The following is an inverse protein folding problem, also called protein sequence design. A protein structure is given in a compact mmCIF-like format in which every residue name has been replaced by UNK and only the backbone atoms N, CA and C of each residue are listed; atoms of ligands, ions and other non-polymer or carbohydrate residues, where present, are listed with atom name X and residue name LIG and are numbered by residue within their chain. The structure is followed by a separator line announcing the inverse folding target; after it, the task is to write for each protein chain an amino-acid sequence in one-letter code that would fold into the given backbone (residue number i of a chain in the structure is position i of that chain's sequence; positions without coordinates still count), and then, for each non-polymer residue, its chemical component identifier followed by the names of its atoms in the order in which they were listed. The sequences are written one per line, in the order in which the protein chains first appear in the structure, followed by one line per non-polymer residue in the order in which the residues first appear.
data_IF_804420293265
#
_entry.id   IF_804420293265
#
_cell.length_a   1.000
_cell.length_b   1.000
_cell.length_c   1.000
_cell.angle_alpha   90.00
_cell.angle_beta   90.00
_cell.angle_gamma   90.00
#
_symmetry.space_group_name_H-M   'P 1'
#
loop_
_entity.id
_entity.type
_entity.pdbx_description
1 polymer ?
#
# COMPACT_ATOMS: atom_id res chain seq x y z
N UNK A 1 5.78 4.44 -4.15
CA UNK A 1 6.74 3.79 -2.91
C UNK A 1 6.32 4.34 -1.87
N UNK A 2 7.27 5.65 -1.80
CA UNK A 2 7.28 6.45 -0.21
C UNK A 2 6.00 6.81 0.16
N UNK A 3 5.69 7.15 -0.36
CA UNK A 3 3.69 7.29 0.30
C UNK A 3 3.65 6.30 0.60
N UNK A 4 3.01 5.49 -0.06
CA UNK A 4 2.76 3.96 0.35
C UNK A 4 3.23 3.54 1.68
N UNK A 5 4.78 3.65 1.57
CA UNK A 5 5.24 3.62 3.37
C UNK A 5 5.52 4.16 3.88
N UNK A 6 4.82 5.71 4.31
CA UNK A 6 4.65 6.72 4.94
C UNK A 6 3.13 6.11 5.45
N UNK A 7 2.12 5.45 4.78
CA UNK A 7 0.49 4.82 5.20
C UNK A 7 1.27 3.51 5.80
N UNK A 8 2.22 3.06 6.02
CA UNK A 8 2.62 1.38 6.15
C UNK A 8 3.38 2.08 7.60
N UNK A 9 3.90 3.33 7.59
CA UNK A 9 4.74 3.67 8.77
C UNK A 9 3.70 4.08 10.08
N UNK A 10 2.89 4.98 9.04
CA UNK A 10 1.15 5.51 9.90
C UNK A 10 0.71 4.25 10.83
N UNK A 11 0.57 3.28 10.09
CA UNK A 11 0.02 2.04 10.29
C UNK A 11 0.44 1.13 11.44
N UNK A 12 1.47 1.27 11.46
CA UNK A 12 2.67 0.15 12.60
C UNK A 12 2.48 1.62 13.85
N UNK A 13 2.69 2.35 13.82
CA UNK A 13 2.81 3.50 14.72
C UNK A 13 1.55 3.64 15.80
N UNK A 14 0.54 4.05 14.82
CA UNK A 14 -1.11 4.29 15.33
C UNK A 14 -1.11 2.96 16.06
N UNK A 15 -1.01 1.64 15.89
CA UNK A 15 -1.69 0.45 15.91
C UNK A 15 -0.53 -0.43 17.19
N UNK A 16 1.09 0.11 17.13
CA UNK A 16 1.81 -0.80 17.94
C UNK A 16 1.53 -1.13 18.82
N UNK A 17 0.96 -1.01 20.01
CA UNK A 17 0.68 -1.36 21.78
C UNK A 17 -0.85 -1.48 21.53
N UNK A 18 -1.37 -1.48 20.94
CA UNK A 18 -3.03 -2.31 20.72
C UNK A 18 -3.08 -3.41 20.39
N UNK A 19 -1.92 -3.99 19.81
CA UNK A 19 -2.46 -5.52 18.97
C UNK A 19 -2.12 -6.31 20.73
N UNK A 20 -1.24 -5.86 21.93
CA UNK A 20 -0.91 -6.23 22.80
C UNK A 20 -3.08 -6.20 23.93
N UNK A 21 -3.50 -5.26 23.57
CA UNK A 21 -4.87 -5.17 24.38
C UNK A 21 -6.18 -5.61 23.42
N UNK A 22 -6.09 -5.49 22.20
CA UNK A 22 -7.11 -6.29 21.13
C UNK A 22 -6.28 -6.17 19.71
N UNK A 23 -6.54 -6.85 19.45
CA UNK A 23 -6.05 -7.79 17.81
C UNK A 23 -6.79 -6.89 16.86
N UNK A 24 -8.52 -6.87 16.87
CA UNK A 24 -9.26 -6.40 16.18
C UNK A 24 -9.29 -5.09 15.96
N UNK A 25 -9.06 -4.33 17.43
CA UNK A 25 -9.03 -2.94 17.52
C UNK A 25 -7.73 -2.34 16.87
N UNK A 26 -7.09 -2.72 17.39
CA UNK A 26 -5.18 -2.73 16.59
C UNK A 26 -5.22 -3.20 15.28
N UNK A 27 -6.29 -3.79 14.59
CA UNK A 27 -5.90 -3.75 12.79
C UNK A 27 -6.91 -3.01 12.68
N UNK A 28 -8.30 -2.66 12.93
CA UNK A 28 -9.09 -1.50 12.64
C UNK A 28 -8.31 -0.14 12.96
N UNK A 29 -7.57 0.37 13.73
CA UNK A 29 -6.90 1.37 13.73
C UNK A 29 -5.69 1.52 12.97
N UNK A 30 -5.27 0.61 12.46
CA UNK A 30 -4.10 0.60 11.67
C UNK A 30 -4.47 0.51 10.03
N UNK A 31 -5.58 -0.11 10.08
CA UNK A 31 -6.35 0.33 8.59
C UNK A 31 -7.17 1.38 8.20
N UNK A 32 -7.30 2.13 9.21
CA UNK A 32 -7.93 3.75 9.25
C UNK A 32 -6.35 4.70 9.04
N UNK A 33 -5.97 4.13 9.40
CA UNK A 33 -4.01 5.03 9.19
C UNK A 33 -3.60 5.01 7.67
N UNK A 34 -3.57 3.79 7.30
CA UNK A 34 -3.04 3.61 5.94
C UNK A 34 -3.61 4.27 4.63
N UNK A 35 -4.31 4.27 4.57
CA UNK A 35 -4.88 4.73 3.44
C UNK A 35 -4.49 6.20 3.25
N UNK A 36 -3.54 6.67 4.10
CA UNK A 36 -2.87 8.30 3.92
C UNK A 36 -1.52 7.98 3.07
N UNK A 37 -0.93 6.60 2.40
CA UNK A 37 -0.40 6.39 1.65
C UNK A 37 -1.16 6.75 0.22
N UNK A 38 -2.21 6.16 -0.27
CA UNK A 38 -2.75 6.60 -1.66
C UNK A 38 -3.48 7.38 -1.69
N UNK A 39 -3.91 8.53 -0.69
CA UNK A 39 -4.40 10.03 -1.07
C UNK A 39 -2.69 10.86 -1.39
N UNK A 40 -1.92 10.53 -0.74
CA UNK A 40 -0.91 11.42 -1.17
C UNK A 40 -0.33 10.69 -2.10
N UNK A 41 -0.41 9.57 -2.73
CA UNK A 41 -0.24 9.16 -4.25
C UNK A 41 -1.07 9.86 -5.29
N UNK A 42 -2.58 9.95 -5.18
CA UNK A 42 -3.57 10.47 -6.09
C UNK A 42 -3.58 11.73 -6.12
N UNK A 43 -3.44 12.94 -4.56
CA UNK A 43 -3.84 14.00 -4.66
C UNK A 43 -2.35 14.97 -4.65
N UNK A 44 -1.10 14.00 -4.97
CA UNK A 44 0.26 14.70 -4.61
C UNK A 44 0.56 14.39 -6.56
N UNK A 45 -0.13 13.41 -7.46
CA UNK A 45 -0.03 12.92 -8.25
C UNK A 45 1.19 12.21 -8.73
N UNK A 46 2.15 11.23 -7.88
CA UNK A 46 2.46 10.48 -8.24
C UNK A 46 1.95 8.71 -8.66
N UNK A 47 3.19 8.25 -8.86
CA UNK A 47 3.06 6.94 -9.47
C UNK A 47 2.62 5.64 -8.89
N UNK A 48 2.20 4.88 -9.22
CA UNK A 48 1.86 3.80 -8.32
C UNK A 48 1.23 2.47 -9.17
N UNK A 49 2.45 1.59 -8.97
CA UNK A 49 2.14 0.20 -10.15
C UNK A 49 0.76 -0.75 -10.09
N UNK A 50 0.17 -0.99 -8.46
CA UNK A 50 -1.10 -1.45 -8.39
C UNK A 50 -2.43 0.09 -8.88
N UNK A 51 -2.19 1.13 -8.93
CA UNK A 51 -3.38 2.06 -9.31
C UNK A 51 -2.89 1.79 -11.04
N UNK A 52 -2.17 1.52 -11.37
CA UNK A 52 -1.56 1.75 -13.18
C UNK A 52 -2.40 0.77 -13.79
N UNK A 53 -2.52 -0.72 -13.23
CA UNK A 53 -3.22 -1.44 -13.60
C UNK A 53 -5.00 -1.25 -13.83
N UNK A 54 -4.85 -0.15 -14.12
CA UNK A 54 -6.11 0.79 -14.47
C UNK A 54 -5.51 1.12 -16.26
N UNK A 55 -4.54 0.85 -16.40
CA UNK A 55 -3.77 1.32 -17.92
C UNK A 55 -4.52 0.63 -18.95
N UNK A 56 -4.67 -1.02 -18.46
CA UNK A 56 -5.15 -1.88 -19.02
C UNK A 56 -6.34 -1.29 -20.03
N UNK A 57 -7.29 -0.92 -19.45
CA UNK A 57 -8.36 -0.13 -19.86
C UNK A 57 -7.97 0.81 -21.16
N UNK A 58 -6.93 1.30 -21.06
CA UNK A 58 -6.59 2.60 -22.21
C UNK A 58 -6.11 1.63 -23.16
N UNK A 59 -5.69 0.22 -23.54
CA UNK A 59 -4.62 -0.55 -24.03
C UNK A 59 -6.35 -1.30 -24.34
N UNK A 60 -6.82 -1.76 -24.34
CA UNK A 60 -8.86 -2.05 -24.56
C UNK A 60 -9.03 -0.88 -25.47
N UNK A 61 -9.15 0.22 -24.76
CA UNK A 61 -9.71 1.36 -26.34
C UNK A 61 -8.48 1.72 -27.30
N UNK A 62 -7.37 1.17 -27.04
CA UNK A 62 -6.40 1.37 -28.42
C UNK A 62 -5.54 2.93 -27.89
N UNK A 63 -5.94 3.67 -26.70
CA UNK A 63 -5.37 4.47 -26.65
C UNK A 63 -3.63 4.57 -26.60
N UNK A 64 -3.38 3.26 -25.94
CA UNK A 64 -1.91 2.91 -25.78
C UNK A 64 -1.53 1.75 -26.55
N UNK A 65 -0.48 1.13 -26.47
CA UNK A 65 0.06 -0.45 -27.34
C UNK A 65 0.56 -0.97 -25.69
N UNK A 66 0.18 -2.14 -25.99
CA UNK A 66 0.83 -3.11 -25.01
C UNK A 66 2.19 -3.08 -24.38
N UNK A 67 3.14 -2.45 -25.29
CA UNK A 67 4.80 -2.41 -24.89
C UNK A 67 4.71 -0.75 -24.20
N UNK A 68 4.06 0.52 -24.21
CA UNK A 68 3.84 1.52 -23.74
C UNK A 68 3.13 0.61 -22.16
N UNK A 69 2.07 0.17 -21.67
CA UNK A 69 1.79 -0.20 -20.58
C UNK A 69 2.96 -1.07 -19.98
N UNK A 70 3.40 -2.22 -20.67
CA UNK A 70 4.64 -3.04 -19.68
C UNK A 70 5.72 -2.25 -19.71
N UNK A 71 6.47 -1.02 -20.22
CA UNK A 71 7.39 -0.58 -19.92
C UNK A 71 6.68 0.58 -18.42
N UNK A 72 5.72 1.08 -18.82
CA UNK A 72 5.26 1.78 -17.77
C UNK A 72 5.62 1.08 -16.28
N UNK A 73 4.56 -0.42 -16.26
CA UNK A 73 3.95 -0.84 -15.07
C UNK A 73 6.30 -1.42 -15.11
N UNK A 74 6.68 -1.56 -15.42
CA UNK A 74 8.38 -1.79 -15.19
C UNK A 74 8.99 -0.57 -14.58
N UNK A 75 9.16 0.16 -15.20
CA UNK A 75 9.69 1.78 -14.99
C UNK A 75 9.31 1.71 -13.01
N UNK A 76 7.65 2.06 -13.12
CA UNK A 76 6.85 2.53 -11.79
C UNK A 76 7.04 1.29 -10.95
N UNK A 77 7.17 -0.27 -10.66
CA UNK A 77 7.44 -1.14 -9.74
C UNK A 77 8.53 -1.13 -9.63
N UNK A 78 9.90 -0.41 -10.31
CA UNK A 78 11.49 -0.55 -10.01
C UNK A 78 11.63 0.96 -9.39
N UNK A 79 10.35 1.45 -9.69
CA UNK A 79 10.61 3.05 -8.48
C UNK A 79 9.84 3.43 -7.53
N UNK A 80 8.54 2.43 -7.56
CA UNK A 80 8.29 2.05 -6.05
C UNK A 80 8.93 1.29 -5.07
N UNK A 81 9.61 -0.12 -5.83
CA UNK A 81 10.60 -0.37 -5.10
C UNK A 81 11.90 0.15 -4.32
N UNK A 82 12.65 0.84 -5.37
CA UNK A 82 13.47 1.92 -4.63
C UNK A 82 12.79 3.27 -4.08
N UNK A 83 12.02 3.42 -4.15
CA UNK A 83 11.49 4.23 -3.06
C UNK A 83 10.97 4.20 -1.71
N UNK A 84 10.36 2.78 -1.62
CA UNK A 84 10.05 1.82 -0.34
C UNK A 84 11.00 1.18 0.69
N UNK A 85 12.20 0.92 -0.11
CA UNK A 85 13.04 0.61 0.40
C UNK A 85 14.28 1.93 1.05
N UNK A 86 14.49 3.13 0.46
CA UNK A 86 14.76 4.31 0.37
C UNK A 86 13.98 4.44 1.78
N UNK A 87 12.66 4.84 2.12
CA UNK A 87 11.77 5.36 3.16
C UNK A 87 12.41 4.31 4.16
N UNK A 88 12.50 3.15 4.11
CA UNK A 88 12.48 1.85 5.10
C UNK A 88 13.70 2.22 5.97
N UNK A 89 15.03 2.57 5.10
CA UNK A 89 16.40 2.87 5.77
C UNK A 89 15.97 4.52 6.09
N UNK A 90 15.52 5.62 5.91
CA UNK A 90 15.30 6.88 6.36
C UNK A 90 14.79 6.49 7.90
N UNK A 91 13.97 5.44 7.92
CA UNK A 91 12.84 5.67 9.07
C UNK A 91 14.07 5.03 10.16
N UNK A 92 14.67 3.77 9.86
CA UNK A 92 15.83 2.90 10.75
C UNK A 92 16.68 3.76 11.14
N UNK A 93 17.08 4.51 10.27
CA UNK A 93 18.47 5.68 10.64
C UNK A 93 17.93 6.78 11.51
N UNK A 94 16.25 7.43 11.37
CA UNK A 94 15.67 8.43 12.11
C UNK A 94 15.04 8.03 13.61
N UNK A 95 15.02 6.17 14.11
CA UNK A 95 15.15 5.65 14.94
C UNK A 95 13.61 5.53 15.54
N UNK A 96 12.51 5.98 14.36
CA UNK A 96 10.98 5.84 14.35
C UNK A 96 10.85 4.98 15.19
N UNK A 97 10.99 3.94 14.71
CA UNK A 97 10.52 2.42 15.26
C UNK A 97 11.53 2.04 16.18
N UNK A 98 10.89 2.17 17.39
CA UNK A 98 11.44 1.50 18.79
C UNK A 98 10.73 0.48 19.65
N UNK A 99 10.99 0.24 20.72
CA UNK A 99 10.22 -0.67 21.73
C UNK A 99 8.89 -2.22 20.70
N UNK A 100 7.74 -1.30 20.81
CA UNK A 100 6.59 -2.33 20.67
C UNK A 100 6.42 -2.06 18.41
N UNK A 101 7.08 -0.63 18.56
CA UNK A 101 6.61 -0.60 16.96
C UNK A 101 7.79 -1.55 15.99
N UNK A 102 8.67 -1.78 16.44
CA UNK A 102 9.82 -2.62 15.78
C UNK A 102 9.71 -4.05 16.43
N UNK A 103 8.94 -4.63 17.09
CA UNK A 103 8.50 -5.59 16.96
C UNK A 103 7.20 -6.33 16.65
N UNK A 104 6.46 -5.16 16.09
CA UNK A 104 5.25 -5.32 15.15
C UNK A 104 5.80 -5.51 14.03
N UNK A 105 6.56 -4.48 13.28
CA UNK A 105 7.11 -4.33 11.76
C UNK A 105 7.90 -5.90 11.52
N UNK A 106 8.25 -6.55 12.52
CA UNK A 106 9.19 -7.56 12.09
C UNK A 106 8.16 -8.82 12.52
N UNK A 107 7.02 -8.79 13.52
CA UNK A 107 5.64 -9.62 12.79
C UNK A 107 5.28 -9.30 11.79
N UNK A 108 4.96 -8.05 11.37
CA UNK A 108 4.21 -8.44 9.97
C UNK A 108 5.43 -8.88 8.82
N UNK A 109 6.67 -8.35 8.85
CA UNK A 109 7.77 -8.68 8.27
C UNK A 109 7.78 -10.55 8.36
N UNK A 110 7.74 -11.15 9.25
CA UNK A 110 7.50 -13.00 9.54
C UNK A 110 6.58 -13.27 8.23
N UNK A 111 4.80 -12.71 9.05
CA UNK A 111 3.51 -13.26 8.61
C UNK A 111 3.66 -12.74 6.95
N UNK A 112 4.57 -11.92 6.96
CA UNK A 112 4.00 -11.86 4.92
C UNK A 112 5.19 -12.56 4.12
N UNK A 113 6.36 -13.04 4.61
CA UNK A 113 7.07 -13.95 4.38
C UNK A 113 7.00 -15.41 4.24
N UNK A 114 6.29 -16.25 4.99
CA UNK A 114 5.52 -17.04 5.57
C UNK A 114 4.36 -17.36 4.41
N UNK A 115 3.53 -16.75 3.70
CA UNK A 115 2.41 -16.81 2.87
C UNK A 115 2.90 -18.20 1.79
N UNK A 116 2.67 -18.70 1.75
CA UNK A 116 1.76 -19.80 0.67
C UNK A 116 2.11 -19.06 -0.85
N UNK A 117 2.42 -19.38 -1.90
CA UNK A 117 2.36 -18.82 -3.06
C UNK A 117 1.04 -18.31 -3.28
N UNK A 118 0.13 -19.60 -3.42
CA UNK A 118 -1.63 -19.50 -3.61
C UNK A 118 -2.30 -18.31 -2.67
N UNK A 119 -1.54 -18.06 -1.84
CA UNK A 119 -2.63 -17.57 -0.38
C UNK A 119 -1.50 -15.84 -1.26
N UNK A 120 -0.74 -15.45 -1.19
CA UNK A 120 0.16 -14.55 -1.43
C UNK A 120 -0.64 -14.07 -3.00
N UNK A 121 -1.21 -15.09 -4.13
CA UNK A 121 -1.65 -14.47 -4.95
C UNK A 121 -2.80 -13.92 -4.73
N UNK A 122 -3.57 -15.25 -4.65
CA UNK A 122 -4.90 -14.60 -4.19
C UNK A 122 -5.07 -13.23 -3.52
N UNK A 123 -4.83 -12.95 -2.06
CA UNK A 123 -4.64 -11.80 -1.45
C UNK A 123 -4.32 -10.56 -2.33
N UNK A 124 -3.26 -10.94 -2.94
CA UNK A 124 -2.83 -9.95 -4.00
C UNK A 124 -3.89 -9.85 -5.68
N UNK A 125 -4.39 -10.35 -5.23
CA UNK A 125 -5.83 -10.43 -6.63
C UNK A 125 -6.71 -9.57 -5.89
N UNK A 126 -7.14 -10.19 -4.77
CA UNK A 126 -8.69 -9.15 -4.17
C UNK A 126 -7.63 -8.00 -3.53
N UNK A 127 -6.69 -7.61 -3.32
CA UNK A 127 -5.80 -6.04 -2.88
C UNK A 127 -6.13 -5.68 -4.07
N UNK A 128 -5.20 -5.89 -4.97
CA UNK A 128 -5.51 -5.28 -6.58
C UNK A 128 -6.94 -4.62 -6.84
N UNK A 129 -7.71 -5.53 -6.70
CA UNK A 129 -9.02 -4.73 -7.46
C UNK A 129 -9.80 -4.33 -6.51
N UNK A 130 -9.50 -4.03 -4.94
CA UNK A 130 -10.09 -2.85 -4.10
C UNK A 130 -9.12 -1.67 -4.41
N UNK A 131 -7.68 -2.13 -4.68
CA UNK A 131 -6.70 -0.20 -5.31
C UNK A 131 -7.19 -0.01 -6.57
N UNK A 132 -7.97 -0.90 -7.42
CA UNK A 132 -8.09 -0.42 -8.97
C UNK A 132 -9.44 0.63 -8.71
N UNK A 133 -10.78 0.10 -7.21
CA UNK A 133 -11.72 0.94 -7.88
C UNK A 133 -11.60 1.87 -6.94
N UNK A 134 -10.67 2.14 -5.96
CA UNK A 134 -10.28 3.32 -5.43
C UNK A 134 -9.81 4.36 -6.31
N UNK A 135 -8.78 3.76 -6.69
CA UNK A 135 -8.29 5.10 -7.74
C UNK A 135 -9.56 5.52 -9.07
N UNK A 136 -10.22 4.75 -9.23
CA UNK A 136 -11.50 4.61 -10.36
C UNK A 136 -12.45 5.83 -9.59
N UNK A 137 -12.52 5.44 -8.71
CA UNK A 137 -13.56 6.60 -7.85
C UNK A 137 -12.83 8.13 -7.35
N UNK A 138 -11.25 7.82 -7.36
CA UNK A 138 -10.42 8.85 -6.89
C UNK A 138 -10.56 9.71 -8.35
N UNK A 139 -10.75 9.41 -9.79
CA UNK A 139 -10.86 9.57 -10.82
C UNK A 139 -11.94 10.53 -11.40
N UNK A 140 -12.91 10.07 -10.61
CA UNK A 140 -14.47 10.29 -10.76
C UNK A 140 -14.76 11.32 -9.69
N UNK A 141 -14.14 11.54 -8.57
CA UNK A 141 -14.11 12.25 -7.92
C UNK A 141 -13.37 13.54 -8.16
N UNK A 142 -14.15 14.94 -8.04
CA UNK A 142 -14.02 16.43 -8.68
C UNK A 142 -13.57 16.99 -7.99
N UNK A 143 -13.36 16.87 -6.51
CA UNK A 143 -12.72 17.96 -5.18
C UNK A 143 -12.38 17.35 -4.63
N UNK A 144 -10.98 17.78 -3.45
CA UNK A 144 -9.84 16.60 -3.00
C UNK A 144 -10.65 16.33 -1.87
N UNK A 145 -12.04 16.44 -1.09
CA UNK A 145 -12.43 15.85 -0.10
C UNK A 145 -13.33 14.62 -0.37
N UNK A 146 -14.00 14.27 -1.76
CA UNK A 146 -14.50 13.42 -1.95
C UNK A 146 -13.35 12.48 -2.78
N UNK A 147 -12.02 13.02 -3.20
CA UNK A 147 -10.70 12.12 -3.72
C UNK A 147 -10.53 11.21 -1.89
N UNK A 148 -9.80 11.99 -1.19
CA UNK A 148 -10.06 11.51 -0.03
C UNK A 148 -10.66 10.03 0.25
N UNK A 149 -12.46 10.39 0.66
CA UNK A 149 -12.99 9.62 0.88
C UNK A 149 -13.14 7.56 -0.31
N UNK A 150 -12.47 8.37 -1.49
CA UNK A 150 -13.08 7.74 -2.30
C UNK A 150 -11.63 6.75 -2.11
N UNK A 151 -10.69 7.55 -1.46
CA UNK A 151 -9.42 6.42 -0.89
C UNK A 151 -9.43 6.09 0.13
N UNK A 152 -10.39 6.31 1.05
CA UNK A 152 -10.21 5.87 2.45
C UNK A 152 -10.58 4.78 3.19
N UNK A 153 -11.65 4.36 2.27
CA UNK A 153 -12.66 3.74 2.74
C UNK A 153 -12.41 2.27 1.85
N UNK A 154 -11.91 2.02 0.44
CA UNK A 154 -11.24 0.75 -0.14
C UNK A 154 -10.39 0.59 0.30
N UNK A 155 -9.28 0.87 0.52
CA UNK A 155 -8.27 0.98 1.33
C UNK A 155 -8.24 0.18 2.64
N UNK A 156 -9.13 1.41 3.50
CA UNK A 156 -8.88 0.44 4.71
C UNK A 156 -9.38 -0.44 4.83
N UNK A 157 -10.67 -1.19 3.94
CA UNK A 157 -11.17 -2.92 3.37
C UNK A 157 -10.08 -3.31 3.51
N UNK A 158 -9.28 -3.23 2.21
CA UNK A 158 -8.26 -4.48 1.85
C UNK A 158 -7.17 -4.54 3.33
N UNK A 159 -6.77 -3.64 3.96
CA UNK A 159 -6.07 -4.00 5.47
C UNK A 159 -6.87 -4.36 6.10
N UNK A 160 -8.08 -4.09 6.66
CA UNK A 160 -8.66 -4.62 7.62
C UNK A 160 -8.62 -6.31 6.90
N UNK A 161 -9.11 -6.65 5.68
CA UNK A 161 -9.58 -8.29 5.40
C UNK A 161 -8.06 -9.23 5.46
N UNK A 162 -6.43 -7.65 5.30
CA UNK A 162 -5.63 -8.30 5.32
C UNK A 162 -5.07 -9.18 3.94
N UNK A 163 -5.55 -8.13 3.22
CA UNK A 163 -5.22 -8.64 1.64
C UNK A 163 -3.65 -8.12 1.34
N UNK A 164 -3.03 -8.26 0.60
CA UNK A 164 -1.46 -8.50 -0.22
C UNK A 164 -1.28 -7.51 -0.70
N UNK A 165 -0.75 -6.21 -0.51
CA UNK A 165 -0.19 -4.74 -1.56
C UNK A 165 1.61 -5.07 -1.96
N UNK A 166 1.39 -5.25 -3.18
CA UNK A 166 2.89 -5.54 -3.86
C UNK A 166 3.70 -4.46 -2.94
N UNK A 167 3.36 -3.06 -3.39
CA UNK A 167 4.00 -2.20 -3.34
C UNK A 167 4.52 -2.01 -1.40
N UNK A 168 3.18 -1.99 -0.71
CA UNK A 168 3.20 -1.97 0.52
C UNK A 168 4.04 -3.27 1.18
N UNK A 169 4.41 -3.94 0.39
CA UNK A 169 4.87 -5.00 1.06
C UNK A 169 7.01 -4.80 0.62
N UNK A 170 7.12 -3.97 -0.38
CA UNK A 170 8.10 -3.32 -0.55
C UNK A 170 8.63 -2.62 0.51
N UNK A 171 7.92 -1.52 1.30
CA UNK A 171 8.33 -1.15 2.91
C UNK A 171 8.45 -2.05 3.62
N UNK A 172 7.03 -3.19 4.05
CA UNK A 172 6.80 -3.73 5.56
C UNK A 172 8.48 -4.49 5.53
N UNK A 173 8.71 -5.20 4.26
CA UNK A 173 9.17 -6.51 3.98
C UNK A 173 10.81 -6.04 4.55
N UNK A 174 11.34 -4.73 3.88
CA UNK A 174 12.83 -4.54 4.43
C UNK A 174 12.56 -4.08 5.64
N UNK A 175 11.82 -3.23 6.30
CA UNK A 175 11.90 -2.34 7.62
C UNK A 175 11.59 -4.04 8.63
N UNK A 176 11.33 -4.87 8.24
CA UNK A 176 11.57 -5.57 9.74
C UNK A 176 12.28 -7.03 9.39
N UNK A 177 13.59 -6.68 8.48
CA UNK A 177 14.56 -7.07 8.17
C UNK A 177 15.73 -7.00 9.00
#
# INVERSE_FOLDING_TARGET
GIFIGLGGAGNILASQTLSNIDASLARLVGATVFPVGLMLVVICGAELFTGNNLMTLAVMNKKITLRELFRNWSLVYIANFIGSTLLAVAIFYAGTFNGDASNKVISIAQSKSTLTILEALIRGILCNMIVVLAVWMATAAQDIISKIFACWFPIMLFVLCGFEHSVANMFFIPMGM
#
